data_IF_007661735532
#
_entry.id   IF_007661735532
#
_cell.length_a   1.000
_cell.length_b   1.000
_cell.length_c   1.000
_cell.angle_alpha   90.00
_cell.angle_beta   90.00
_cell.angle_gamma   90.00
#
_symmetry.space_group_name_H-M   'P 1'
#
loop_
_entity.id
_entity.type
_entity.pdbx_description
1 polymer ?
#
# COMPACT_ATOMS: atom_id res chain seq x y z
N UNK A 1 9.74 28.48 -59.85
CA UNK A 1 10.13 27.19 -59.44
C UNK A 1 9.17 26.74 -58.39
N UNK A 2 7.77 26.29 -57.98
CA UNK A 2 7.39 25.50 -56.45
C UNK A 2 7.97 24.72 -56.15
N UNK A 3 8.19 24.43 -55.02
CA UNK A 3 8.32 22.66 -54.72
C UNK A 3 8.02 23.47 -52.87
N UNK A 4 7.17 22.47 -51.97
CA UNK A 4 6.21 21.96 -51.84
C UNK A 4 6.79 20.90 -51.31
N UNK A 5 6.46 20.93 -49.91
CA UNK A 5 6.97 19.88 -48.72
C UNK A 5 7.03 20.43 -47.52
N UNK A 6 5.84 20.97 -46.66
CA UNK A 6 5.89 20.62 -45.43
C UNK A 6 5.52 19.65 -45.24
N UNK A 7 5.94 18.43 -45.03
CA UNK A 7 6.16 17.24 -44.64
C UNK A 7 5.10 17.33 -42.82
N UNK A 8 4.27 16.82 -42.55
CA UNK A 8 3.40 17.03 -41.42
C UNK A 8 4.59 16.61 -39.70
N UNK A 9 5.68 16.15 -40.47
CA UNK A 9 7.38 15.33 -39.19
C UNK A 9 7.55 16.74 -38.94
N UNK A 10 7.37 18.02 -39.37
CA UNK A 10 7.62 19.17 -38.54
C UNK A 10 6.65 20.09 -37.71
N UNK A 11 5.69 19.55 -37.69
CA UNK A 11 4.50 20.35 -37.45
C UNK A 11 4.85 20.52 -35.86
N UNK A 12 5.41 19.45 -34.91
CA UNK A 12 5.91 19.20 -33.80
C UNK A 12 7.04 20.32 -33.35
N UNK A 13 8.08 19.97 -33.82
CA UNK A 13 8.84 21.02 -33.80
C UNK A 13 8.24 22.67 -33.85
N UNK A 14 7.84 23.08 -34.71
CA UNK A 14 7.15 24.65 -34.80
C UNK A 14 6.46 24.94 -33.43
N UNK A 15 5.62 23.73 -33.20
CA UNK A 15 4.46 23.69 -32.23
C UNK A 15 5.57 23.82 -30.78
N UNK A 16 6.64 23.05 -30.50
CA UNK A 16 7.78 23.31 -29.39
C UNK A 16 8.55 24.43 -29.26
N UNK A 17 9.05 24.32 -30.18
CA UNK A 17 10.38 25.07 -30.40
C UNK A 17 9.75 26.89 -30.40
N UNK A 18 8.65 26.99 -31.36
CA UNK A 18 8.49 28.18 -31.95
C UNK A 18 8.36 29.22 -31.15
N UNK A 19 8.01 29.32 -30.05
CA UNK A 19 7.59 29.89 -28.53
C UNK A 19 9.37 30.40 -28.14
N UNK A 20 10.36 29.98 -28.38
CA UNK A 20 11.67 29.70 -28.17
C UNK A 20 12.63 30.23 -29.15
N UNK A 21 12.82 29.81 -30.32
CA UNK A 21 13.51 29.76 -31.24
C UNK A 21 12.92 30.45 -32.47
N UNK A 22 13.64 31.51 -33.54
CA UNK A 22 12.80 31.86 -34.61
C UNK A 22 12.83 30.67 -35.63
N UNK A 23 11.71 30.95 -36.53
CA UNK A 23 11.64 30.02 -37.79
C UNK A 23 12.80 29.16 -38.12
N UNK A 24 13.54 30.60 -38.76
CA UNK A 24 14.88 29.85 -39.36
C UNK A 24 15.82 29.01 -38.23
N UNK A 25 15.99 29.08 -36.90
CA UNK A 25 16.52 28.13 -36.49
C UNK A 25 15.80 27.08 -35.78
N UNK A 26 14.37 27.33 -35.77
CA UNK A 26 13.85 25.85 -35.63
C UNK A 26 13.92 24.95 -36.80
N UNK A 27 14.22 25.09 -38.41
CA UNK A 27 14.29 24.50 -39.34
C UNK A 27 15.55 24.10 -38.84
N UNK A 28 16.78 24.80 -38.38
CA UNK A 28 17.92 24.12 -38.57
C UNK A 28 18.23 23.34 -37.48
N UNK A 29 17.38 23.55 -36.09
CA UNK A 29 17.34 22.10 -35.60
C UNK A 29 16.73 20.97 -35.36
N UNK A 30 15.76 21.08 -36.43
CA UNK A 30 14.85 20.20 -36.94
C UNK A 30 15.23 19.02 -37.81
N UNK A 31 16.39 19.77 -38.68
CA UNK A 31 17.50 18.87 -39.45
C UNK A 31 18.82 18.38 -38.70
N UNK A 32 19.06 18.46 -37.97
CA UNK A 32 20.13 17.96 -37.09
C UNK A 32 19.30 16.88 -36.45
N UNK A 33 18.06 17.32 -35.45
CA UNK A 33 17.45 15.74 -34.90
C UNK A 33 17.16 15.12 -35.38
N UNK A 34 16.67 15.36 -36.92
CA UNK A 34 16.33 14.36 -37.91
C UNK A 34 17.47 13.53 -38.43
N UNK A 35 18.49 14.02 -38.64
CA UNK A 35 19.66 13.51 -38.57
C UNK A 35 20.34 12.30 -37.15
N UNK A 36 20.00 12.36 -36.40
CA UNK A 36 20.72 11.42 -35.01
C UNK A 36 18.88 10.53 -34.64
N UNK A 37 17.72 10.97 -35.38
CA UNK A 37 17.03 9.64 -35.96
C UNK A 37 15.99 10.15 -34.60
N UNK A 38 15.94 11.68 -34.09
CA UNK A 38 15.01 12.05 -33.30
C UNK A 38 13.48 12.70 -34.18
N UNK A 39 12.72 12.29 -34.54
CA UNK A 39 11.50 11.96 -35.61
C UNK A 39 10.66 12.28 -34.85
N UNK A 40 10.17 12.08 -33.14
CA UNK A 40 8.98 12.51 -32.62
C UNK A 40 9.43 13.46 -31.33
N UNK A 41 8.02 13.72 -30.42
CA UNK A 41 7.84 14.44 -29.21
C UNK A 41 8.75 13.50 -28.46
N UNK A 42 8.38 12.03 -28.42
CA UNK A 42 8.86 10.90 -27.35
C UNK A 42 10.20 10.86 -27.32
N UNK A 43 10.65 10.57 -28.76
CA UNK A 43 12.26 10.44 -28.81
C UNK A 43 12.80 11.68 -28.03
N UNK A 44 12.35 12.81 -28.40
CA UNK A 44 12.87 14.15 -27.48
C UNK A 44 12.94 14.42 -26.23
N UNK A 45 12.15 13.57 -25.75
CA UNK A 45 11.71 13.49 -24.01
C UNK A 45 13.35 13.07 -23.63
N UNK A 46 13.85 11.78 -24.03
CA UNK A 46 14.57 10.85 -23.24
C UNK A 46 16.23 11.53 -23.51
N UNK A 47 15.97 12.63 -24.26
CA UNK A 47 17.81 13.58 -24.82
C UNK A 47 18.08 14.40 -23.53
N UNK A 48 19.22 13.84 -23.14
CA UNK A 48 20.10 14.49 -22.03
C UNK A 48 20.98 15.60 -22.51
N UNK A 49 21.52 16.47 -21.70
CA UNK A 49 22.01 17.58 -21.85
C UNK A 49 23.79 16.76 -22.64
N UNK A 50 24.10 15.60 -22.75
CA UNK A 50 25.16 15.62 -22.98
C UNK A 50 25.10 14.26 -24.73
N UNK A 51 23.92 14.20 -24.73
CA UNK A 51 23.46 13.49 -26.29
C UNK A 51 23.21 15.15 -27.03
N UNK A 52 22.81 15.83 -26.40
CA UNK A 52 22.98 17.30 -27.34
C UNK A 52 24.40 18.00 -27.67
N UNK A 53 24.84 17.32 -27.05
CA UNK A 53 26.40 18.38 -26.95
C UNK A 53 27.23 17.06 -28.21
N UNK A 54 26.99 15.71 -28.14
CA UNK A 54 27.67 15.03 -29.25
C UNK A 54 26.63 15.30 -30.16
N UNK A 55 25.55 15.84 -30.63
CA UNK A 55 24.83 16.26 -31.73
C UNK A 55 25.69 17.87 -32.03
N UNK A 56 26.62 18.25 -31.78
CA UNK A 56 26.77 19.85 -31.36
C UNK A 56 26.38 20.88 -31.61
N UNK A 57 25.29 20.86 -30.32
CA UNK A 57 24.66 22.24 -30.05
C UNK A 57 25.48 22.90 -29.27
N UNK A 58 25.51 24.61 -29.65
CA UNK A 58 26.34 25.56 -28.18
C UNK A 58 25.62 25.50 -27.09
N UNK A 59 26.02 25.29 -25.92
CA UNK A 59 25.76 25.16 -24.55
C UNK A 59 24.19 25.83 -24.41
N UNK A 60 24.30 27.37 -25.17
CA UNK A 60 22.58 28.24 -24.83
C UNK A 60 21.89 27.64 -25.78
N UNK A 61 22.51 26.88 -26.71
CA UNK A 61 21.59 26.03 -27.71
C UNK A 61 20.77 25.08 -26.98
N UNK A 62 21.67 24.01 -26.30
CA UNK A 62 21.42 23.11 -24.97
C UNK A 62 20.01 23.39 -23.91
N UNK A 63 20.52 24.69 -23.91
CA UNK A 63 19.56 25.05 -22.36
C UNK A 63 17.99 25.51 -22.47
N UNK A 64 18.31 25.97 -24.37
CA UNK A 64 16.96 26.18 -24.64
C UNK A 64 16.21 25.45 -25.38
N UNK A 65 17.03 24.09 -26.03
CA UNK A 65 16.01 22.74 -26.24
C UNK A 65 15.83 22.27 -25.20
N UNK A 66 16.31 21.50 -23.96
CA UNK A 66 16.08 21.13 -23.24
C UNK A 66 15.01 21.86 -22.03
N UNK A 67 15.02 23.04 -22.11
CA UNK A 67 13.73 23.73 -21.70
C UNK A 67 12.64 24.02 -22.33
N UNK A 68 12.79 24.01 -23.51
CA UNK A 68 11.68 23.59 -24.35
C UNK A 68 11.22 22.40 -24.50
N UNK A 69 11.81 21.45 -24.31
CA UNK A 69 11.39 19.94 -24.66
C UNK A 69 11.23 19.46 -23.39
N UNK A 70 11.54 19.90 -21.85
CA UNK A 70 10.71 19.87 -20.63
C UNK A 70 9.35 20.53 -20.63
N UNK A 71 9.02 21.25 -20.81
CA UNK A 71 7.94 22.46 -21.02
C UNK A 71 7.00 21.73 -21.98
N UNK A 72 7.20 21.11 -23.08
CA UNK A 72 6.78 20.25 -23.75
C UNK A 72 5.99 18.83 -22.82
N UNK A 73 7.56 18.24 -22.56
CA UNK A 73 6.86 17.26 -21.63
C UNK A 73 6.20 17.33 -20.57
N UNK A 74 6.15 17.89 -19.63
CA UNK A 74 5.23 18.67 -19.02
C UNK A 74 3.91 19.25 -19.91
N UNK A 75 3.46 18.31 -19.90
CA UNK A 75 1.90 18.02 -20.89
C UNK A 75 1.07 19.49 -20.08
N UNK A 76 0.78 20.29 -20.94
CA UNK A 76 -0.37 21.34 -20.17
C UNK A 76 -1.54 20.12 -20.09
N UNK A 77 -1.91 19.70 -18.60
CA UNK A 77 -2.93 18.77 -18.32
C UNK A 77 -3.77 18.54 -19.56
N UNK A 78 -3.99 17.26 -20.20
CA UNK A 78 -5.00 17.03 -21.35
C UNK A 78 -6.20 17.05 -20.29
N UNK A 79 -7.08 17.71 -20.76
CA UNK A 79 -8.70 17.50 -19.99
C UNK A 79 -9.09 16.02 -20.06
N UNK A 80 -8.97 15.69 -19.00
CA UNK A 80 -9.77 14.45 -19.12
C UNK A 80 -11.08 14.00 -18.53
N UNK A 81 -12.24 13.29 -18.88
CA UNK A 81 -13.48 12.82 -18.43
C UNK A 81 -12.93 12.69 -16.69
N UNK A 82 -14.03 13.78 -16.16
CA UNK A 82 -13.06 13.32 -14.48
C UNK A 82 -12.26 14.78 -13.86
N UNK A 83 -11.76 15.22 -14.85
CA UNK A 83 -11.12 16.66 -14.71
C UNK A 83 -11.99 18.31 -14.04
N UNK A 84 -11.38 18.26 -12.69
CA UNK A 84 -11.99 19.96 -11.89
C UNK A 84 -11.22 20.94 -12.99
N UNK A 85 -11.92 21.94 -13.50
CA UNK A 85 -11.50 22.79 -14.19
C UNK A 85 -12.59 24.04 -13.45
N UNK A 86 -11.92 25.48 -13.39
CA UNK A 86 -12.29 26.70 -14.00
C UNK A 86 -12.64 26.90 -14.90
N UNK A 87 -13.93 27.42 -14.97
CA UNK A 87 -14.64 28.41 -16.56
C UNK A 87 -14.01 30.09 -16.53
N UNK A 88 -13.42 30.24 -17.45
CA UNK A 88 -12.98 31.39 -17.63
C UNK A 88 -13.12 31.84 -19.16
N UNK A 89 -13.36 32.83 -19.47
CA UNK A 89 -13.06 33.67 -20.78
C UNK A 89 -14.15 33.66 -21.36
N UNK A 90 -15.87 33.60 -20.66
CA UNK A 90 -17.18 33.34 -21.36
C UNK A 90 -17.36 34.49 -21.68
N UNK A 91 -17.43 35.51 -22.74
CA UNK A 91 -18.64 36.82 -22.74
C UNK A 91 -19.99 36.78 -22.77
N UNK A 92 -20.89 35.59 -23.43
CA UNK A 92 -22.50 35.26 -23.07
C UNK A 92 -22.59 34.94 -21.82
N UNK A 93 -21.82 34.71 -20.56
CA UNK A 93 -22.34 34.11 -19.18
C UNK A 93 -21.32 34.52 -18.40
N UNK A 94 -21.13 35.83 -18.37
CA UNK A 94 -19.76 36.26 -17.13
C UNK A 94 -19.71 35.44 -15.68
N UNK A 95 -21.41 35.31 -15.60
CA UNK A 95 -22.08 34.48 -13.98
C UNK A 95 -21.44 33.64 -13.63
N UNK A 96 -20.44 32.76 -14.86
CA UNK A 96 -20.13 31.23 -14.53
C UNK A 96 -18.55 31.39 -14.72
N UNK A 97 -17.89 32.37 -14.94
CA UNK A 97 -16.38 32.97 -15.26
C UNK A 97 -15.81 32.76 -13.63
N UNK A 98 -15.06 31.76 -13.45
CA UNK A 98 -14.76 31.95 -11.52
C UNK A 98 -15.09 30.90 -10.77
N UNK A 99 -16.04 30.05 -11.47
CA UNK A 99 -16.69 28.71 -11.00
C UNK A 99 -16.52 27.74 -11.38
N UNK A 100 -16.05 26.64 -10.71
CA UNK A 100 -15.38 25.42 -10.34
C UNK A 100 -16.43 24.50 -11.52
N UNK A 101 -16.07 23.89 -12.29
CA UNK A 101 -16.80 22.43 -12.92
C UNK A 101 -15.74 21.08 -13.05
N UNK A 102 -16.77 20.38 -12.89
CA UNK A 102 -16.24 19.25 -13.58
C UNK A 102 -16.52 18.51 -14.93
N UNK A 103 -15.39 18.01 -15.79
CA UNK A 103 -15.50 17.26 -16.77
C UNK A 103 -16.35 16.25 -17.24
N UNK A 104 -17.44 16.24 -17.64
CA UNK A 104 -18.46 14.49 -18.04
C UNK A 104 -18.17 14.03 -19.20
N UNK A 105 -17.95 14.72 -19.92
CA UNK A 105 -17.32 14.20 -21.54
C UNK A 105 -16.75 15.17 -22.25
N UNK A 106 -16.43 14.44 -23.32
CA UNK A 106 -15.91 14.83 -24.53
C UNK A 106 -16.37 14.63 -26.21
N UNK A 107 -17.02 15.78 -26.32
CA UNK A 107 -17.27 15.64 -28.03
C UNK A 107 -16.23 15.83 -29.08
N UNK A 108 -15.55 14.76 -29.14
CA UNK A 108 -14.14 14.90 -30.01
C UNK A 108 -14.30 15.74 -31.67
N UNK A 109 -15.63 15.43 -32.29
CA UNK A 109 -16.11 15.87 -33.43
C UNK A 109 -16.10 17.37 -33.60
N UNK A 110 -16.57 18.00 -32.41
CA UNK A 110 -16.83 19.53 -31.92
C UNK A 110 -16.10 20.21 -31.27
N UNK A 111 -14.96 19.63 -30.60
CA UNK A 111 -13.91 19.87 -29.86
C UNK A 111 -14.56 20.52 -28.42
N UNK A 112 -15.85 20.30 -28.19
CA UNK A 112 -16.70 20.85 -27.39
C UNK A 112 -16.55 19.88 -25.78
N UNK A 113 -16.33 20.41 -24.63
CA UNK A 113 -16.25 19.70 -23.53
C UNK A 113 -17.65 19.74 -22.63
N UNK A 114 -18.35 18.78 -22.23
CA UNK A 114 -19.22 19.12 -21.59
C UNK A 114 -18.75 18.58 -20.22
N UNK A 115 -19.05 19.92 -19.43
CA UNK A 115 -19.01 20.06 -18.00
C UNK A 115 -20.23 20.65 -17.28
N UNK A 116 -19.96 19.86 -16.20
CA UNK A 116 -20.92 19.87 -15.02
C UNK A 116 -20.28 21.19 -14.03
N UNK A 117 -21.02 22.61 -14.14
CA UNK A 117 -20.52 23.44 -13.10
C UNK A 117 -21.26 23.44 -11.51
N UNK A 118 -20.63 23.87 -10.39
CA UNK A 118 -21.08 23.72 -9.53
C UNK A 118 -22.11 25.29 -9.19
N UNK A 119 -23.42 24.67 -8.80
CA UNK A 119 -24.50 24.99 -8.77
C UNK A 119 -25.38 25.42 -10.19
N UNK A 120 -25.12 24.39 -10.95
CA UNK A 120 -25.83 24.20 -12.10
C UNK A 120 -26.48 22.87 -12.33
N UNK A 121 -27.59 22.54 -12.36
CA UNK A 121 -28.14 20.79 -12.23
C UNK A 121 -27.91 20.93 -14.13
N UNK A 122 -27.50 21.34 -14.77
CA UNK A 122 -27.51 21.42 -16.42
C UNK A 122 -26.09 21.11 -16.85
N UNK A 123 -25.87 20.41 -17.43
CA UNK A 123 -24.86 20.30 -18.80
C UNK A 123 -24.20 21.44 -19.75
N UNK A 124 -23.10 21.63 -19.24
CA UNK A 124 -22.74 22.89 -20.08
C UNK A 124 -21.70 22.60 -21.41
N UNK A 125 -21.69 22.56 -22.77
CA UNK A 125 -20.74 22.49 -23.56
C UNK A 125 -19.90 24.03 -23.54
N UNK A 126 -18.42 23.34 -23.13
CA UNK A 126 -17.59 24.41 -23.07
C UNK A 126 -16.09 24.42 -24.21
N UNK A 127 -15.67 24.94 -24.71
CA UNK A 127 -14.57 24.73 -25.42
C UNK A 127 -13.40 24.62 -24.30
N UNK A 128 -12.55 23.89 -25.20
CA UNK A 128 -11.11 24.17 -23.91
C UNK A 128 -10.23 24.93 -23.43
N UNK A 129 -10.13 25.95 -24.76
CA UNK A 129 -9.98 27.43 -24.42
C UNK A 129 -10.50 28.52 -23.27
N UNK A 130 -11.31 27.99 -22.98
CA UNK A 130 -12.80 28.15 -21.88
C UNK A 130 -12.55 27.70 -20.80
N UNK A 131 -11.51 26.71 -20.44
CA UNK A 131 -11.57 25.99 -18.80
C UNK A 131 -9.83 25.72 -18.58
N UNK A 132 -9.81 26.47 -17.33
CA UNK A 132 -8.22 26.34 -17.06
C UNK A 132 -8.29 25.08 -16.07
N UNK A 133 -7.87 24.13 -16.01
CA UNK A 133 -7.57 23.18 -15.32
C UNK A 133 -7.09 23.42 -14.24
N UNK A 134 -7.79 23.51 -12.82
CA UNK A 134 -7.09 23.50 -11.87
C UNK A 134 -6.40 22.24 -11.43
N UNK A 135 -5.24 22.31 -10.85
CA UNK A 135 -4.56 21.31 -10.07
C UNK A 135 -5.19 21.09 -8.54
N UNK A 136 -6.49 20.85 -8.61
CA UNK A 136 -7.73 20.24 -7.50
C UNK A 136 -6.87 19.05 -7.37
N UNK A 137 -5.67 19.10 -6.05
CA UNK A 137 -5.81 17.62 -5.29
C UNK A 137 -6.93 17.71 -4.38
N UNK A 138 -7.51 16.91 -5.17
CA UNK A 138 -9.15 17.29 -4.19
C UNK A 138 -8.73 16.42 -2.94
N UNK A 139 -8.22 16.94 -2.13
CA UNK A 139 -7.91 16.83 -0.70
C UNK A 139 -9.09 15.59 -0.17
N UNK A 140 -10.69 16.12 -0.29
CA UNK A 140 -11.57 14.69 -0.02
C UNK A 140 -11.29 13.68 -0.55
N UNK A 141 -10.80 12.85 -1.67
CA UNK A 141 -10.38 11.95 -2.78
C UNK A 141 -8.93 11.55 -2.05
N UNK A 142 -7.85 12.06 -1.96
CA UNK A 142 -6.91 11.76 -1.19
C UNK A 142 -6.86 11.28 0.30
N UNK A 143 -7.99 12.13 0.92
CA UNK A 143 -7.92 11.70 2.31
C UNK A 143 -8.93 10.54 2.23
N UNK A 144 -9.52 10.09 1.19
CA UNK A 144 -10.17 8.60 0.85
C UNK A 144 -9.52 7.65 1.09
N UNK A 145 -8.65 7.53 0.14
CA UNK A 145 -7.97 6.72 -0.91
C UNK A 145 -6.37 6.37 0.40
N UNK A 146 -6.03 7.85 1.27
CA UNK A 146 -5.18 6.98 2.60
C UNK A 146 -5.31 6.80 3.56
N UNK A 147 -7.15 6.84 3.57
CA UNK A 147 -7.45 5.93 4.40
C UNK A 147 -7.48 4.58 4.12
N UNK A 148 -7.83 3.92 2.73
CA UNK A 148 -8.21 3.31 2.35
C UNK A 148 -6.54 1.99 2.29
N UNK A 149 -5.60 2.94 2.02
CA UNK A 149 -3.92 2.06 2.08
C UNK A 149 -3.65 2.08 3.77
N UNK A 150 -4.19 3.16 4.68
CA UNK A 150 -3.81 3.45 6.03
C UNK A 150 -4.60 1.54 6.48
N UNK A 151 -5.93 1.64 6.33
CA UNK A 151 -6.43 -0.03 6.25
C UNK A 151 -5.85 -1.18 5.78
N UNK A 152 -5.73 -0.60 4.80
CA UNK A 152 -5.15 -1.84 4.27
C UNK A 152 -3.34 -2.17 4.96
N UNK A 153 -2.81 -1.39 5.02
CA UNK A 153 -1.35 -1.63 5.73
C UNK A 153 -1.83 -1.83 7.23
N UNK A 154 -2.98 -1.65 7.90
CA UNK A 154 -2.58 -2.15 9.58
C UNK A 154 -3.30 -3.82 8.98
N UNK A 155 -4.43 -3.88 8.14
CA UNK A 155 -4.83 -5.02 7.59
C UNK A 155 -3.28 -6.20 7.91
N UNK A 156 -2.74 -5.46 6.62
CA UNK A 156 -1.71 -6.54 6.18
C UNK A 156 -0.63 -6.70 7.82
N UNK A 157 -0.52 -5.66 8.54
CA UNK A 157 0.58 -5.48 10.25
C UNK A 157 -0.15 -6.43 10.96
N UNK A 158 -1.29 -6.67 10.81
CA UNK A 158 -2.29 -8.03 11.62
C UNK A 158 -2.09 -9.41 10.75
N UNK A 159 -2.02 -9.68 9.38
CA UNK A 159 -1.46 -10.65 8.62
C UNK A 159 -0.04 -11.19 9.72
N UNK A 160 0.83 -10.10 9.60
CA UNK A 160 2.18 -10.62 9.90
C UNK A 160 2.33 -10.73 11.76
N UNK A 161 0.96 -10.42 12.59
CA UNK A 161 0.52 -11.01 13.74
C UNK A 161 0.48 -11.93 13.95
N UNK A 162 -0.65 -12.74 13.33
CA UNK A 162 -0.87 -14.00 13.01
C UNK A 162 -0.24 -14.69 13.04
N UNK A 163 0.75 -14.65 11.78
CA UNK A 163 2.36 -14.96 11.47
C UNK A 163 3.07 -15.40 12.84
N UNK A 164 3.32 -14.61 13.59
CA UNK A 164 4.20 -14.40 14.57
C UNK A 164 3.53 -15.35 15.80
N UNK A 165 2.32 -15.15 16.00
CA UNK A 165 1.75 -16.18 17.14
C UNK A 165 1.93 -17.83 16.48
N UNK A 166 1.35 -18.05 15.24
CA UNK A 166 1.63 -19.22 14.56
C UNK A 166 2.92 -20.02 14.63
N UNK A 167 3.71 -19.32 14.26
CA UNK A 167 5.11 -19.75 13.57
C UNK A 167 6.09 -19.62 15.02
N UNK A 168 6.37 -18.79 15.33
CA UNK A 168 7.03 -18.47 16.31
C UNK A 168 6.53 -19.76 17.77
N UNK A 169 7.34 -20.77 17.89
CA UNK A 169 7.51 -21.48 18.97
C UNK A 169 8.90 -21.40 19.69
N UNK A 170 9.44 -21.65 20.90
CA UNK A 170 10.46 -21.81 21.97
C UNK A 170 10.53 -23.27 21.46
N UNK A 171 11.94 -23.71 22.08
CA UNK A 171 12.23 -24.88 21.81
C UNK A 171 11.34 -25.42 23.27
N UNK A 172 10.32 -26.30 23.02
CA UNK A 172 9.59 -27.26 23.62
C UNK A 172 10.84 -27.82 24.64
N UNK A 173 10.03 -27.98 26.19
CA UNK A 173 10.69 -28.71 27.27
C UNK A 173 10.97 -30.22 26.14
N UNK A 174 12.21 -31.18 26.79
CA UNK A 174 13.13 -32.22 26.07
C UNK A 174 12.25 -33.65 25.73
N UNK A 175 11.14 -33.77 26.39
CA UNK A 175 10.45 -34.45 26.66
C UNK A 175 9.42 -35.16 25.87
N UNK A 176 9.44 -34.78 24.26
CA UNK A 176 8.07 -35.64 23.22
C UNK A 176 8.98 -35.29 22.56
N UNK A 177 9.72 -36.80 21.75
CA UNK A 177 10.66 -37.17 20.42
C UNK A 177 9.91 -37.14 19.78
N UNK A 178 9.12 -36.27 18.95
CA UNK A 178 8.97 -36.08 17.33
C UNK A 178 8.83 -34.67 16.98
N UNK A 179 9.92 -34.19 16.06
CA UNK A 179 10.51 -33.06 16.10
C UNK A 179 11.24 -32.13 14.80
N UNK A 180 10.92 -33.43 13.69
CA UNK A 180 11.28 -33.63 12.54
C UNK A 180 9.71 -32.26 11.70
N UNK A 181 8.58 -32.64 12.29
CA UNK A 181 7.34 -32.14 11.62
C UNK A 181 6.96 -30.71 12.47
N UNK A 182 7.77 -30.12 13.01
CA UNK A 182 6.79 -28.94 13.77
C UNK A 182 7.36 -27.31 13.20
N UNK A 183 7.82 -27.23 12.84
CA UNK A 183 8.43 -25.91 11.86
C UNK A 183 7.43 -26.16 10.27
N UNK A 184 7.64 -27.39 9.57
CA UNK A 184 7.04 -27.45 8.27
C UNK A 184 5.77 -27.48 8.80
N UNK A 185 4.34 -28.20 9.87
CA UNK A 185 3.34 -27.81 10.39
C UNK A 185 3.00 -26.59 10.42
N UNK A 186 3.72 -25.72 11.22
CA UNK A 186 3.56 -24.96 11.31
C UNK A 186 3.27 -23.59 9.95
N UNK A 187 3.88 -23.60 9.49
CA UNK A 187 4.19 -23.30 8.07
C UNK A 187 3.06 -23.59 6.97
N UNK A 188 2.50 -24.59 6.81
CA UNK A 188 0.95 -25.63 6.31
C UNK A 188 0.11 -25.05 6.86
N UNK A 189 0.07 -24.68 8.09
CA UNK A 189 -1.13 -23.89 9.01
C UNK A 189 -1.07 -22.75 8.24
N UNK A 190 -0.35 -21.73 8.23
CA UNK A 190 -0.15 -20.37 8.08
C UNK A 190 -0.46 -20.55 6.00
N UNK A 191 0.34 -21.61 5.43
CA UNK A 191 -0.48 -21.54 4.09
C UNK A 191 -1.93 -21.93 4.06
N UNK A 192 -2.29 -22.48 4.77
CA UNK A 192 -4.00 -22.77 4.78
C UNK A 192 -4.65 -21.58 5.21
N UNK A 193 -4.21 -20.94 6.16
CA UNK A 193 -4.97 -19.49 6.43
C UNK A 193 -4.76 -18.80 5.30
N UNK A 194 -3.90 -18.47 4.31
CA UNK A 194 -3.47 -17.74 3.36
C UNK A 194 -4.23 -18.26 2.83
N UNK A 195 -4.64 -19.50 2.06
CA UNK A 195 -5.81 -19.49 1.14
C UNK A 195 -6.93 -19.29 1.45
N UNK A 196 -7.00 -19.40 2.50
CA UNK A 196 -8.80 -19.02 3.18
C UNK A 196 -8.86 -17.72 2.79
N UNK A 197 -7.94 -17.04 3.21
CA UNK A 197 -8.17 -15.26 3.08
C UNK A 197 -8.50 -15.26 1.74
N UNK A 198 -7.24 -15.64 1.06
CA UNK A 198 -7.52 -15.48 -0.67
C UNK A 198 -8.66 -15.75 -0.99
N UNK A 199 -9.63 -16.93 -0.33
CA UNK A 199 -10.36 -17.32 -1.58
C UNK A 199 -11.79 -16.19 -0.39
N UNK A 200 -11.66 -15.87 0.79
CA UNK A 200 -12.74 -14.65 0.88
C UNK A 200 -12.99 -13.60 0.53
N UNK A 201 -11.13 -13.29 0.08
CA UNK A 201 -10.85 -11.78 -0.28
C UNK A 201 -11.56 -11.76 -2.14
N UNK A 202 -11.51 -13.13 -2.71
CA UNK A 202 -11.95 -13.49 -4.22
C UNK A 202 -13.66 -13.57 -4.37
N UNK A 203 -13.95 -14.09 -3.05
CA UNK A 203 -15.45 -14.16 -3.05
C UNK A 203 -15.78 -13.07 -2.98
N UNK A 204 -15.93 -12.37 -1.92
CA UNK A 204 -15.75 -10.65 -1.68
C UNK A 204 -15.57 -10.29 -2.88
N UNK A 205 -14.83 -10.24 -3.80
CA UNK A 205 -14.68 -9.50 -5.01
C UNK A 205 -16.03 -9.52 -5.75
N UNK A 206 -16.76 -10.82 -5.95
CA UNK A 206 -18.23 -11.05 -6.55
C UNK A 206 -19.03 -11.19 -5.92
N UNK A 207 -18.81 -10.84 -4.78
CA UNK A 207 -19.95 -9.76 -3.44
C UNK A 207 -20.35 -8.09 -3.99
N UNK A 208 -19.46 -7.92 -4.58
CA UNK A 208 -19.40 -6.43 -4.87
C UNK A 208 -18.27 -5.49 -4.00
N UNK A 209 -17.73 -6.23 -3.17
CA UNK A 209 -16.46 -5.79 -1.83
C UNK A 209 -15.24 -5.29 -2.68
N UNK A 210 -15.20 -5.02 -4.06
CA UNK A 210 -14.77 -4.24 -4.49
C UNK A 210 -14.98 -2.57 -5.09
N UNK A 211 -16.21 -2.57 -4.90
CA UNK A 211 -17.17 -1.29 -5.73
C UNK A 211 -16.87 -0.32 -4.65
N UNK A 212 -16.26 1.11 -4.93
CA UNK A 212 -16.12 2.11 -4.11
C UNK A 212 -17.27 3.00 -3.93
N UNK A 213 -18.34 2.33 -3.10
CA UNK A 213 -19.88 3.47 -2.48
C UNK A 213 -19.09 4.24 -2.14
N UNK A 214 -18.52 4.59 -0.69
CA UNK A 214 -18.30 5.63 0.25
C UNK A 214 -17.15 5.63 0.77
N UNK A 215 -16.20 5.47 0.08
CA UNK A 215 -14.82 6.22 0.57
C UNK A 215 -14.51 4.81 1.92
N UNK A 216 -15.12 3.24 2.16
CA UNK A 216 -15.08 2.69 2.90
C UNK A 216 -13.85 1.87 2.47
N UNK A 217 -13.12 1.05 3.62
CA UNK A 217 -11.77 -0.05 3.18
C UNK A 217 -12.95 -1.00 2.41
N UNK A 218 -12.24 -1.04 1.30
CA UNK A 218 -12.66 -2.73 0.77
C UNK A 218 -12.33 -3.65 0.82
N UNK A 219 -13.05 -4.44 1.46
CA UNK A 219 -12.98 -5.84 2.44
C UNK A 219 -12.38 -6.72 1.48
N UNK A 220 -12.39 -6.76 0.44
CA UNK A 220 -11.33 -7.66 -0.27
C UNK A 220 -9.61 -7.44 -0.42
N UNK A 221 -9.19 -6.25 -0.68
CA UNK A 221 -8.37 -5.65 -1.28
C UNK A 221 -7.85 -5.69 0.93
N UNK A 222 -8.19 -5.67 1.73
CA UNK A 222 -8.35 -5.66 3.44
C UNK A 222 -7.74 -7.41 3.52
N UNK A 223 -8.71 -8.44 3.17
CA UNK A 223 -8.23 -9.82 3.12
C UNK A 223 -7.16 -10.02 2.33
N UNK A 224 -6.87 -9.95 1.12
CA UNK A 224 -5.47 -9.75 0.45
C UNK A 224 -4.32 -9.39 1.20
N UNK A 225 -4.23 -8.31 2.10
CA UNK A 225 -3.61 -7.71 2.47
C UNK A 225 -3.07 -8.66 4.15
N UNK A 226 -4.17 -8.55 4.24
CA UNK A 226 -3.60 -10.21 5.28
C UNK A 226 -3.24 -11.16 5.30
N UNK A 227 -3.68 -11.52 3.86
CA UNK A 227 -3.09 -12.98 3.00
C UNK A 227 -1.45 -12.53 3.18
N UNK A 228 -0.85 -11.80 2.19
CA UNK A 228 0.23 -11.17 1.60
C UNK A 228 1.06 -10.52 3.35
N UNK A 229 0.36 -10.42 4.37
CA UNK A 229 1.23 -10.30 5.67
C UNK A 229 1.39 -11.59 6.17
N UNK A 230 0.53 -12.69 6.13
CA UNK A 230 1.03 -13.68 6.78
C UNK A 230 1.78 -14.45 6.23
N UNK A 231 2.18 -14.63 4.96
CA UNK A 231 3.01 -15.14 4.15
C UNK A 231 4.67 -14.55 4.08
N UNK A 232 4.29 -12.71 4.49
CA UNK A 232 5.57 -12.24 4.40
C UNK A 232 6.40 -13.00 6.32
N UNK A 233 5.45 -12.91 6.98
CA UNK A 233 5.65 -13.49 8.41
C UNK A 233 6.63 -15.05 8.26
N UNK A 234 5.49 -15.68 8.02
CA UNK A 234 6.22 -16.76 7.36
C UNK A 234 7.87 -17.02 7.04
N UNK A 235 7.73 -16.67 5.99
CA UNK A 235 8.99 -16.49 5.13
C UNK A 235 10.05 -15.80 5.87
N UNK A 236 10.29 -14.87 6.41
CA UNK A 236 11.01 -13.99 7.13
C UNK A 236 11.35 -15.30 8.23
N UNK A 237 10.81 -15.97 9.24
CA UNK A 237 11.36 -16.75 10.24
C UNK A 237 11.98 -17.57 9.59
N UNK A 238 11.34 -18.84 8.01
CA UNK A 238 12.04 -19.76 7.58
C UNK A 238 13.33 -19.87 6.85
N UNK A 239 13.23 -18.50 6.35
CA UNK A 239 14.62 -17.50 5.66
C UNK A 239 16.07 -17.48 6.55
N UNK A 240 16.18 -17.35 7.60
CA UNK A 240 16.94 -16.94 9.04
C UNK A 240 17.79 -15.47 8.24
N UNK A 241 16.62 -14.85 8.93
CA UNK A 241 17.46 -13.60 7.52
C UNK A 241 17.95 -13.50 6.65
N UNK A 242 17.99 -14.42 5.68
CA UNK A 242 18.70 -14.00 4.22
C UNK A 242 18.09 -13.47 3.31
N UNK A 243 16.51 -13.61 3.02
CA UNK A 243 16.16 -12.69 2.15
C UNK A 243 14.76 -11.93 2.92
N UNK A 244 15.26 -10.97 3.24
CA UNK A 244 14.05 -9.71 3.48
C UNK A 244 13.80 -9.24 2.81
N UNK A 245 12.59 -8.12 2.50
CA UNK A 245 12.33 -7.00 1.73
C UNK A 245 12.54 -5.79 2.50
N UNK A 246 13.58 -4.75 1.60
CA UNK A 246 14.28 -3.47 2.15
C UNK A 246 13.52 -2.64 2.63
N UNK A 247 12.00 -2.45 2.59
CA UNK A 247 11.44 -1.26 2.04
C UNK A 247 10.51 -1.30 3.58
N UNK A 248 9.29 -0.55 3.27
CA UNK A 248 7.91 -0.57 4.10
C UNK A 248 6.90 -2.23 5.06
N UNK A 249 7.31 -2.65 3.35
CA UNK A 249 6.97 -4.20 4.08
C UNK A 249 7.39 -5.22 4.95
N UNK A 250 8.96 -4.87 4.74
CA UNK A 250 9.77 -5.69 5.70
C UNK A 250 9.68 -4.71 7.42
N UNK A 251 9.46 -3.48 7.00
CA UNK A 251 9.48 -2.84 8.41
C UNK A 251 7.66 -3.53 9.38
N UNK A 252 6.82 -3.45 8.30
CA UNK A 252 5.26 -3.57 8.89
C UNK A 252 5.38 -5.17 9.01
N UNK A 253 6.19 -6.13 8.64
CA UNK A 253 5.93 -7.47 8.59
C UNK A 253 6.66 -7.94 10.28
N UNK A 254 7.90 -7.41 10.58
CA UNK A 254 8.79 -6.96 11.59
C UNK A 254 7.48 -6.44 12.96
N UNK A 255 7.07 -5.72 13.08
CA UNK A 255 6.26 -5.05 13.65
C UNK A 255 5.27 -6.13 14.11
N UNK A 256 4.48 -6.96 12.95
CA UNK A 256 3.63 -7.10 13.40
C UNK A 256 4.19 -8.68 13.93
N UNK A 257 5.04 -9.49 13.23
CA UNK A 257 5.47 -10.26 14.04
C UNK A 257 6.21 -10.19 15.86
N UNK A 258 6.89 -9.14 16.12
CA UNK A 258 7.22 -8.88 17.38
C UNK A 258 5.64 -8.54 18.09
N UNK A 259 5.00 -7.74 17.94
CA UNK A 259 3.55 -8.27 18.29
C UNK A 259 2.80 -9.22 18.88
N UNK A 260 2.94 -10.29 17.96
CA UNK A 260 2.47 -11.57 17.85
C UNK A 260 2.87 -12.30 18.65
N UNK A 261 4.79 -12.10 19.05
CA UNK A 261 5.47 -13.54 19.69
C UNK A 261 4.98 -12.62 21.42
N UNK A 262 4.83 -11.24 21.26
CA UNK A 262 4.71 -10.86 22.86
C UNK A 262 3.23 -11.20 23.04
N UNK A 263 2.21 -11.07 21.87
CA UNK A 263 1.40 -11.39 22.58
C UNK A 263 0.95 -13.03 23.03
N UNK A 264 1.42 -13.74 22.32
CA UNK A 264 1.73 -15.57 22.53
C UNK A 264 1.95 -15.65 24.23
N UNK A 265 3.63 -14.55 24.13
CA UNK A 265 4.63 -15.13 25.31
C UNK A 265 3.61 -14.84 26.98
N UNK A 266 2.76 -13.56 26.54
CA UNK A 266 1.71 -13.06 27.46
C UNK A 266 0.91 -14.44 27.67
N UNK A 267 0.03 -15.28 26.59
CA UNK A 267 -0.34 -16.25 26.43
C UNK A 267 -0.27 -17.42 27.46
N UNK A 268 0.91 -17.34 26.38
CA UNK A 268 1.63 -18.28 27.45
C UNK A 268 2.12 -19.03 28.61
N UNK A 269 2.55 -17.55 29.33
CA UNK A 269 3.11 -17.50 30.48
C UNK A 269 1.90 -17.74 31.70
N UNK A 270 0.67 -17.18 31.03
CA UNK A 270 -0.44 -17.22 31.63
C UNK A 270 -1.21 -19.21 31.87
N UNK A 271 -0.89 -19.63 31.25
CA UNK A 271 -0.99 -20.77 31.31
C UNK A 271 0.00 -22.16 31.80
N UNK A 272 1.31 -21.59 31.81
CA UNK A 272 2.16 -22.15 32.49
C UNK A 272 1.58 -21.97 34.37
N UNK A 273 1.50 -20.74 34.44
CA UNK A 273 1.12 -20.49 36.01
C UNK A 273 -0.28 -21.32 36.09
N UNK A 274 -0.76 -21.30 35.30
CA UNK A 274 -2.33 -22.45 35.69
C UNK A 274 -2.11 -23.59 35.35
N UNK A 275 -1.21 -24.10 35.05
CA UNK A 275 -0.63 -25.96 34.75
C UNK A 275 -0.07 -26.12 36.02
N UNK A 276 0.93 -25.05 36.08
CA UNK A 276 1.74 -25.43 37.41
C UNK A 276 0.47 -25.41 38.68
N UNK A 277 0.06 -24.49 38.65
CA UNK A 277 -1.03 -24.66 39.89
C UNK A 277 -1.95 -25.82 40.30
N UNK A 278 -2.51 -26.46 38.95
CA UNK A 278 -2.76 -27.93 38.68
C UNK A 278 -2.25 -28.70 39.14
N UNK A 279 -1.09 -28.76 38.57
CA UNK A 279 -0.45 -30.43 38.91
C UNK A 279 0.18 -30.02 40.70
N UNK A 280 0.35 -28.95 40.81
CA UNK A 280 1.08 -28.81 42.42
C UNK A 280 -0.50 -29.61 43.51
N UNK A 281 -1.16 -28.95 43.22
CA UNK A 281 -2.53 -29.17 44.02
C UNK A 281 -3.12 -30.51 43.96
N UNK A 282 -2.78 -31.74 43.40
CA UNK A 282 -3.10 -32.65 43.95
C UNK A 282 -1.74 -33.88 44.33
N UNK A 283 -0.60 -32.94 44.64
CA UNK A 283 0.89 -33.19 44.90
C UNK A 283 0.80 -32.95 46.53
N UNK A 284 0.22 -31.44 46.40
CA UNK A 284 0.17 -31.02 47.83
C UNK A 284 -1.19 -31.79 49.02
N UNK A 285 -2.18 -31.77 48.23
CA UNK A 285 -2.69 -33.09 48.86
C UNK A 285 -2.79 -34.64 49.29
N UNK A 286 -1.83 -35.38 48.17
CA UNK A 286 -1.02 -36.47 48.58
C UNK A 286 0.27 -36.16 49.26
N UNK A 287 0.68 -35.18 49.46
CA UNK A 287 1.64 -35.21 50.76
C UNK A 287 0.81 -34.85 52.02
N UNK A 288 -0.02 -34.31 52.18
CA UNK A 288 -0.82 -33.92 53.50
C UNK A 288 -1.78 -35.21 53.23
N UNK A 289 -2.30 -35.90 52.77
CA UNK A 289 -2.31 -38.00 52.94
C UNK A 289 -1.36 -38.48 53.71
N UNK A 290 -0.12 -38.38 53.04
CA UNK A 290 0.90 -39.28 53.54
C UNK A 290 1.04 -39.06 54.76
N UNK A 291 1.32 -37.74 55.11
CA UNK A 291 1.95 -36.92 56.64
C UNK A 291 0.74 -37.29 57.47
N UNK A 292 -0.47 -36.73 57.44
CA UNK A 292 -1.53 -37.78 58.22
C UNK A 292 -1.72 -39.07 58.26
N UNK A 293 -1.30 -39.99 57.27
CA UNK A 293 -1.28 -41.05 57.85
C UNK A 293 -0.10 -41.45 58.47
N UNK A 294 0.90 -41.23 58.47
CA UNK A 294 2.45 -41.06 59.02
C UNK A 294 2.00 -40.67 60.88
N UNK A 295 1.76 -39.65 60.80
CA UNK A 295 0.88 -39.27 61.95
C UNK A 295 -0.21 -40.11 62.75
N UNK A 296 -1.28 -40.64 61.88
CA UNK A 296 -2.10 -41.25 62.44
C UNK A 296 -1.02 -42.87 63.14
N UNK A 297 -0.49 -43.06 61.91
CA UNK A 297 0.39 -44.64 62.79
C UNK A 297 1.62 -44.15 63.74
N UNK A 298 2.08 -43.11 63.78
CA UNK A 298 2.64 -42.94 65.00
C UNK A 298 2.32 -42.53 66.39
N UNK A 299 1.10 -41.73 66.55
CA UNK A 299 0.70 -41.37 67.62
C UNK A 299 -1.08 -41.96 67.87
N UNK A 300 -1.51 -42.97 66.93
CA UNK A 300 -2.33 -43.50 67.26
C UNK A 300 -3.70 -42.02 67.03
N UNK A 301 -4.96 -42.77 66.82
CA UNK A 301 -5.98 -41.71 66.43
C UNK A 301 -6.53 -40.47 67.84
N UNK A 302 -6.43 -41.31 68.81
CA UNK A 302 -6.59 -40.61 70.04
C UNK A 302 -5.03 -39.52 70.28
N UNK A 303 -3.94 -39.94 70.37
CA UNK A 303 -2.93 -39.30 70.50
C UNK A 303 -2.76 -37.47 69.43
N UNK A 304 -2.98 -38.29 68.63
CA UNK A 304 -2.89 -36.95 67.27
C UNK A 304 -4.03 -35.66 67.93
N UNK A 305 -5.07 -36.21 67.96
CA UNK A 305 -6.19 -35.10 68.80
C UNK A 305 -5.49 -34.35 70.11
N UNK A 306 -4.94 -34.95 70.83
CA UNK A 306 -4.56 -34.13 72.22
C UNK A 306 -2.84 -33.20 71.48
N UNK A 307 -2.19 -33.45 71.12
CA UNK A 307 -1.25 -32.79 70.12
C UNK A 307 -1.36 -31.90 69.47
N UNK A 308 -2.69 -31.69 68.21
CA UNK A 308 -3.12 -30.79 67.47
C UNK A 308 -3.71 -29.45 68.81
N UNK A 309 -4.65 -30.35 69.42
CA UNK A 309 -4.68 -29.37 70.48
C UNK A 309 -3.86 -28.46 71.55
N UNK A 310 -2.74 -29.14 71.87
CA UNK A 310 -1.33 -28.62 72.47
C UNK A 310 -0.91 -27.64 71.64
N UNK A 311 -0.71 -27.79 70.53
CA UNK A 311 -0.56 -26.91 69.73
C UNK A 311 -0.72 -25.91 69.20
N UNK A 312 -2.18 -25.71 69.03
CA UNK A 312 -3.20 -24.34 69.13
C UNK A 312 -3.50 -23.94 70.44
N UNK A 313 -2.83 -24.57 71.63
CA UNK A 313 -3.09 -23.42 72.53
C UNK A 313 -1.54 -22.87 72.96
N UNK A 314 -0.82 -22.82 72.26
CA UNK A 314 0.35 -21.74 71.84
C UNK A 314 0.05 -20.92 71.19
#
# INVERSE_FOLDING_TARGET
>A
MQNGNGSSSDSWLVEVLGGVLSGAEVASVGVTLHEHDVLTLEDAKDLRFDDLKEMGFSVGMRNKLIKAFDAASASPLRLGVGAVCTVSGLAQRDDLNGKKARVVGHDAPKGLWHVTVDGESTKIALRSKNLKLLISLDLANVSGEFVELFWQFWAFVFGSFLAGILVTGRKAPKKLNSLSDRPVRRASIVLIMVGIFLFIGWAATKAGGWKDVDNSVKFAPAMLAIAMGMQNGMTSKHAHAVIRTTHMTGVATDIGLLLGNIARREFMLKYEEKFEMKEIAPDRLSAVRKLTNLLKSKFGNKGLLEEVKGAEAL
#
